data_IF_119951962726
#
_entry.id   IF_119951962726
#
_cell.length_a   1.000
_cell.length_b   1.000
_cell.length_c   1.000
_cell.angle_alpha   90.00
_cell.angle_beta   90.00
_cell.angle_gamma   90.00
#
_symmetry.space_group_name_H-M   'P 1'
#
loop_
_entity.id
_entity.type
_entity.pdbx_description
1 polymer ?
#
# COMPACT_ATOMS: atom_id res chain seq x y z
N UNK A 1 -9.46 16.53 -5.82
CA UNK A 1 -8.49 16.78 -6.75
C UNK A 1 -8.80 15.64 -7.94
N UNK A 2 -8.59 14.37 -7.68
CA UNK A 2 -9.05 14.00 -9.15
C UNK A 2 -10.54 14.17 -10.01
N UNK A 3 -11.30 14.69 -9.45
CA UNK A 3 -12.38 15.37 -10.15
C UNK A 3 -12.24 16.32 -10.80
N UNK A 4 -11.06 17.09 -10.17
CA UNK A 4 -10.51 18.42 -10.94
C UNK A 4 -9.87 18.11 -12.26
N UNK A 5 -9.00 17.27 -12.01
CA UNK A 5 -8.64 16.35 -13.11
C UNK A 5 -9.28 16.09 -14.63
N UNK A 6 -10.49 15.10 -14.08
CA UNK A 6 -11.42 14.48 -14.73
C UNK A 6 -12.05 15.66 -15.78
N UNK A 7 -12.14 16.75 -15.06
CA UNK A 7 -13.28 17.95 -15.64
C UNK A 7 -12.55 19.13 -16.19
N UNK A 8 -11.04 18.92 -16.30
CA UNK A 8 -9.94 19.93 -17.09
C UNK A 8 -9.34 21.07 -16.28
N UNK A 9 -9.89 21.18 -15.08
CA UNK A 9 -9.68 21.88 -14.21
C UNK A 9 -8.05 21.89 -13.55
N UNK A 10 -7.49 20.72 -13.56
CA UNK A 10 -6.22 20.91 -13.37
C UNK A 10 -5.43 20.11 -13.90
N UNK A 11 -4.34 20.28 -14.49
CA UNK A 11 -3.88 19.17 -15.48
C UNK A 11 -2.72 18.00 -14.82
N UNK A 12 -2.44 18.07 -13.84
CA UNK A 12 -2.11 16.89 -12.73
C UNK A 12 -2.32 17.27 -11.43
N UNK A 13 -1.77 15.94 -10.64
CA UNK A 13 -1.90 15.59 -8.90
C UNK A 13 -1.02 15.41 -8.80
N UNK A 14 -0.53 15.52 -7.69
CA UNK A 14 0.59 14.98 -6.54
C UNK A 14 -0.15 14.41 -5.33
N UNK A 15 0.50 13.15 -5.33
CA UNK A 15 0.15 12.29 -4.61
C UNK A 15 0.11 11.17 -4.27
N UNK A 16 0.24 10.30 -2.89
CA UNK A 16 0.92 8.74 -2.78
C UNK A 16 1.29 8.30 -4.65
N UNK A 17 2.01 7.80 -4.84
CA UNK A 17 1.92 7.01 -5.58
C UNK A 17 1.19 5.57 -5.46
N UNK A 18 0.93 4.98 -4.78
CA UNK A 18 0.29 3.91 -3.99
C UNK A 18 -0.64 4.47 -4.40
N UNK A 19 -2.05 5.56 -4.49
CA UNK A 19 -3.12 5.98 -4.56
C UNK A 19 -3.21 5.88 -6.13
N UNK A 20 -2.62 6.52 -7.03
CA UNK A 20 -2.10 6.49 -8.68
C UNK A 20 -2.59 5.07 -8.59
N UNK A 21 -1.79 4.01 -8.05
CA UNK A 21 -1.07 2.78 -8.58
C UNK A 21 -3.14 2.33 -8.58
N UNK A 22 -3.36 2.42 -7.89
CA UNK A 22 -4.85 1.76 -6.93
C UNK A 22 -6.02 2.46 -8.17
N UNK A 23 -5.86 3.62 -8.52
CA UNK A 23 -6.54 4.09 -9.65
C UNK A 23 -6.23 3.75 -11.39
N UNK A 24 -5.04 3.20 -11.79
CA UNK A 24 -4.81 3.02 -12.64
C UNK A 24 -5.25 1.22 -12.49
N UNK A 25 -4.70 0.33 -12.12
CA UNK A 25 -5.80 -0.68 -11.59
C UNK A 25 -7.25 -0.31 -12.03
N UNK A 26 -7.86 0.23 -11.35
CA UNK A 26 -9.42 0.27 -11.17
C UNK A 26 -9.49 1.12 -12.84
N UNK A 27 -9.00 1.60 -13.14
CA UNK A 27 -9.57 2.04 -14.15
C UNK A 27 -8.20 2.26 -15.87
N UNK A 28 -7.97 1.32 -16.30
CA UNK A 28 -7.04 1.27 -17.39
C UNK A 28 -7.02 1.93 -18.52
N UNK A 29 -5.76 2.56 -18.00
CA UNK A 29 -5.90 3.76 -19.42
C UNK A 29 -5.72 4.86 -19.22
N UNK A 30 -6.39 5.17 -18.16
CA UNK A 30 -7.17 6.88 -17.52
C UNK A 30 -5.94 8.02 -17.00
N UNK A 31 -5.15 6.73 -15.95
CA UNK A 31 -4.24 7.72 -15.22
C UNK A 31 -2.94 7.10 -15.40
N UNK A 32 -1.57 8.02 -14.98
CA UNK A 32 -0.40 7.56 -15.63
C UNK A 32 0.30 8.50 -14.23
N UNK A 33 1.04 7.32 -13.51
CA UNK A 33 2.50 8.15 -12.99
C UNK A 33 3.62 8.21 -13.57
N UNK A 34 4.10 9.11 -13.27
CA UNK A 34 5.89 9.03 -13.62
C UNK A 34 6.84 8.26 -13.10
N UNK A 35 7.38 7.46 -13.67
CA UNK A 35 8.54 6.41 -13.49
C UNK A 35 9.44 7.18 -11.86
N UNK A 36 10.02 8.40 -11.73
CA UNK A 36 10.17 9.28 -10.99
C UNK A 36 9.79 9.78 -10.25
N UNK A 37 9.65 9.51 -9.02
CA UNK A 37 8.74 9.90 -7.87
C UNK A 37 9.96 10.70 -6.06
N UNK A 38 9.19 11.60 -6.05
CA UNK A 38 9.79 12.29 -4.76
C UNK A 38 9.30 11.90 -3.37
N UNK A 39 9.88 11.88 -2.53
CA UNK A 39 8.97 11.89 -0.78
C UNK A 39 9.09 10.35 -0.38
N UNK A 40 9.70 9.58 -0.46
CA UNK A 40 9.12 8.18 0.21
C UNK A 40 8.17 8.22 1.31
N UNK A 41 7.22 7.74 1.33
CA UNK A 41 6.14 7.65 2.36
C UNK A 41 5.82 6.21 2.88
N UNK A 42 6.05 6.02 4.19
CA UNK A 42 5.59 5.07 4.85
C UNK A 42 4.18 5.29 5.86
N UNK A 43 3.26 4.14 5.47
CA UNK A 43 2.27 3.97 6.38
C UNK A 43 2.37 3.43 7.75
N UNK A 44 1.17 4.25 8.43
CA UNK A 44 0.90 3.27 10.33
C UNK A 44 -0.21 3.85 10.54
N UNK A 45 -0.78 2.91 11.06
CA UNK A 45 -2.19 3.57 11.69
C UNK A 45 -1.86 4.04 13.20
N UNK A 46 -2.40 5.41 13.15
CA UNK A 46 -2.09 6.26 14.35
C UNK A 46 -3.19 5.91 15.05
N UNK A 47 -2.40 5.38 16.53
CA UNK A 47 -3.33 5.27 17.86
C UNK A 47 -3.08 6.27 18.73
N UNK A 48 -4.67 6.27 19.58
CA UNK A 48 -4.37 7.53 20.47
C UNK A 48 -2.67 7.16 21.14
N UNK A 49 -2.68 8.30 21.85
CA UNK A 49 -1.19 8.77 21.96
C UNK A 49 -1.21 8.44 23.79
N UNK A 50 -0.35 7.58 24.21
CA UNK A 50 -0.36 6.64 25.65
C UNK A 50 -1.11 5.35 25.81
N UNK A 51 -1.27 4.65 23.98
CA UNK A 51 -2.18 3.80 24.85
C UNK A 51 -1.36 2.23 23.69
N UNK A 52 -0.81 1.76 24.66
CA UNK A 52 0.63 1.24 24.32
C UNK A 52 0.24 -0.01 23.73
N UNK A 53 -0.78 -0.64 24.55
CA UNK A 53 -1.38 -2.02 24.56
C UNK A 53 -2.12 -2.33 23.36
N UNK A 54 -2.89 -1.13 22.50
CA UNK A 54 -3.12 -1.14 21.44
C UNK A 54 -2.13 -0.71 20.71
N UNK A 55 -1.48 0.18 20.68
CA UNK A 55 -0.54 -0.26 19.38
C UNK A 55 0.15 -1.04 19.25
N UNK A 56 0.84 -2.07 20.32
CA UNK A 56 1.46 -3.10 20.27
C UNK A 56 0.68 -4.35 19.62
N UNK A 57 -0.34 -4.24 19.81
CA UNK A 57 -1.67 -5.50 19.02
C UNK A 57 -1.79 -5.21 17.53
N UNK A 58 -1.82 -3.86 17.37
CA UNK A 58 -2.04 -3.22 16.12
C UNK A 58 -0.70 -3.63 15.31
N UNK A 59 0.60 -3.14 16.15
CA UNK A 59 2.09 -3.60 15.05
C UNK A 59 1.64 -5.12 14.67
N UNK A 60 1.44 -6.22 15.85
CA UNK A 60 2.03 -7.68 15.29
C UNK A 60 1.02 -8.01 14.55
N UNK A 61 -0.65 -7.69 14.59
CA UNK A 61 -1.24 -8.11 13.34
C UNK A 61 -1.15 -7.94 12.34
N UNK A 62 -0.46 -6.24 11.85
CA UNK A 62 0.37 -5.99 10.42
C UNK A 62 1.04 -6.83 10.32
N UNK A 63 2.23 -6.95 11.23
CA UNK A 63 3.22 -7.65 11.21
C UNK A 63 3.05 -9.33 10.17
N UNK A 64 2.18 -9.89 11.31
CA UNK A 64 1.97 -11.30 10.98
C UNK A 64 1.41 -11.51 9.71
N UNK A 65 0.42 -10.45 9.26
CA UNK A 65 -0.72 -10.34 8.45
C UNK A 65 1.16 -10.32 7.05
N UNK A 66 2.19 -9.62 7.27
CA UNK A 66 2.74 -9.10 6.47
C UNK A 66 3.81 -10.17 5.77
N UNK A 67 4.18 -10.86 6.69
CA UNK A 67 5.11 -12.00 6.82
C UNK A 67 5.00 -12.99 7.54
N UNK A 68 3.72 -13.72 8.62
CA UNK A 68 3.69 -14.60 8.55
C UNK A 68 2.72 -15.87 7.73
N UNK A 69 1.49 -16.53 8.65
CA UNK A 69 0.89 -17.13 7.90
C UNK A 69 -0.30 -16.92 6.94
N UNK A 70 -0.72 -15.12 7.10
CA UNK A 70 -1.55 -14.69 6.53
C UNK A 70 -1.17 -14.11 5.46
N UNK A 71 0.00 -14.50 4.95
CA UNK A 71 0.83 -13.66 3.91
C UNK A 71 0.21 -13.70 2.64
N UNK A 72 -0.53 -14.86 2.32
CA UNK A 72 -1.30 -15.05 1.08
C UNK A 72 -2.40 -14.19 0.98
N UNK A 73 -2.86 -13.80 2.04
CA UNK A 73 -4.21 -12.64 2.05
C UNK A 73 -3.76 -11.46 1.73
N UNK A 74 -2.41 -10.92 2.43
CA UNK A 74 -2.03 -9.93 2.09
C UNK A 74 -1.44 -9.37 0.40
N UNK A 75 -0.66 -10.51 -0.13
CA UNK A 75 -0.30 -10.87 -1.34
C UNK A 75 -1.36 -10.89 -2.14
N UNK A 76 -2.47 -11.61 -2.07
CA UNK A 76 -3.75 -11.52 -2.63
C UNK A 76 -4.21 -10.09 -2.72
N UNK A 77 -4.71 -9.02 -1.72
CA UNK A 77 -4.84 -8.03 -1.78
C UNK A 77 -3.91 -6.59 -2.44
N UNK A 78 -2.39 -7.05 -2.31
CA UNK A 78 -1.71 -6.21 -3.53
C UNK A 78 -1.70 -6.55 -4.42
N UNK A 79 -1.82 -7.95 -5.70
CA UNK A 79 -2.78 -8.19 -6.15
C UNK A 79 -3.61 -7.58 -6.70
N UNK A 80 -4.87 -7.53 -6.25
CA UNK A 80 -5.61 -7.06 -6.53
C UNK A 80 -6.05 -5.69 -6.66
N UNK A 81 -5.06 -4.55 -5.58
CA UNK A 81 -5.63 -3.46 -5.10
C UNK A 81 -4.51 -2.68 -6.52
N UNK A 82 -3.25 -3.04 -6.06
CA UNK A 82 -1.93 -2.59 -6.98
C UNK A 82 -1.55 -2.93 -8.15
N UNK A 83 -2.34 -4.21 -8.71
CA UNK A 83 -1.55 -5.64 -9.56
C UNK A 83 -0.39 -5.59 -9.37
N UNK A 84 0.07 -5.59 -8.75
CA UNK A 84 1.49 -5.86 -8.03
C UNK A 84 1.68 -7.21 -7.06
N UNK A 85 2.35 -8.34 -8.02
CA UNK A 85 2.31 -9.55 -7.27
C UNK A 85 3.86 -9.25 -6.46
N UNK A 86 3.66 -10.01 -5.29
CA UNK A 86 4.58 -10.19 -4.07
C UNK A 86 5.33 -11.75 -4.31
N UNK A 87 6.90 -11.52 -4.06
CA UNK A 87 7.23 -12.81 -3.70
C UNK A 87 6.75 -13.30 -2.46
N UNK A 88 6.66 -14.54 -2.28
CA UNK A 88 6.45 -15.80 -1.10
C UNK A 88 7.70 -15.74 -0.33
N UNK A 89 7.27 -15.24 1.09
CA UNK A 89 8.26 -15.96 1.81
C UNK A 89 9.07 -17.68 1.82
N UNK A 90 10.10 -17.62 2.12
CA UNK A 90 10.97 -19.23 2.05
C UNK A 90 10.26 -19.95 3.62
N UNK A 91 9.88 -20.70 2.96
CA UNK A 91 9.37 -22.02 4.06
C UNK A 91 10.49 -22.51 5.45
N UNK A 92 9.93 -22.44 6.13
CA UNK A 92 10.78 -23.04 7.27
C UNK A 92 11.72 -22.61 7.71
N UNK A 93 12.64 -21.51 7.92
CA UNK A 93 13.31 -20.46 8.60
C UNK A 93 12.46 -19.21 8.81
N UNK A 94 12.95 -18.50 10.13
CA UNK A 94 11.85 -16.92 10.19
C UNK A 94 12.50 -16.12 9.36
N UNK A 95 12.05 -15.49 8.39
CA UNK A 95 12.40 -14.71 7.37
C UNK A 95 11.77 -13.19 7.72
N UNK A 96 13.05 -12.53 7.99
CA UNK A 96 11.85 -10.93 7.65
C UNK A 96 12.25 -10.71 6.23
N UNK A 97 11.05 -10.13 5.84
CA UNK A 97 10.95 -9.85 4.50
C UNK A 97 11.87 -8.32 4.35
N UNK A 98 12.79 -8.58 3.16
CA UNK A 98 14.19 -7.75 2.93
C UNK A 98 13.50 -6.42 1.97
#
# INVERSE_FOLDING_TARGET
MYQAINSGRADTAATDQSSVKYLMVQNPGRYRSPAFAWSPQTYACAVKRGDQDWLNFVNTALHEAMTGVEFPAYAASFKQWFGVGLPVPAIGFPMEYK
#
